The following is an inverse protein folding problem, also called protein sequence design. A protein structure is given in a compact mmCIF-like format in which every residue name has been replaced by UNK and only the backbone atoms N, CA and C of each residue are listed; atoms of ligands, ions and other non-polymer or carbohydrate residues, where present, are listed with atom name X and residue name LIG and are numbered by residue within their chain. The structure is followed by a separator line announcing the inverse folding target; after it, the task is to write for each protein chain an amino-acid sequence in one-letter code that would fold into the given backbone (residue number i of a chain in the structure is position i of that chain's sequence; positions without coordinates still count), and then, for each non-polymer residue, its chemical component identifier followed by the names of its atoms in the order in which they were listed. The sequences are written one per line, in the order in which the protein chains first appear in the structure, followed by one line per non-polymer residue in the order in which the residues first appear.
data_IF_347640172065
#
_entry.id   IF_347640172065
#
_cell.length_a   1.000
_cell.length_b   1.000
_cell.length_c   1.000
_cell.angle_alpha   90.00
_cell.angle_beta   90.00
_cell.angle_gamma   90.00
#
_symmetry.space_group_name_H-M   'P 1'
#
loop_
_entity.id
_entity.type
_entity.pdbx_description
1 polymer ?
#
# COMPACT_ATOMS: atom_id res chain seq x y z
N UNK A 1 -20.77 -1.55 -9.34
CA UNK A 1 -19.99 -1.13 -9.85
C UNK A 1 -18.46 -1.64 -8.98
N UNK A 2 -17.94 -0.82 -7.69
CA UNK A 2 -17.15 -1.21 -7.03
C UNK A 2 -17.47 -2.83 -6.17
N UNK A 3 -18.56 -3.24 -6.21
CA UNK A 3 -18.76 -4.31 -5.55
C UNK A 3 -18.81 -5.09 -6.73
N UNK A 4 -19.50 -4.86 -7.43
CA UNK A 4 -19.37 -5.80 -8.80
C UNK A 4 -18.18 -6.30 -9.44
N UNK A 5 -17.24 -5.27 -9.34
CA UNK A 5 -15.52 -5.04 -9.47
C UNK A 5 -15.23 -6.76 -8.59
N UNK A 6 -15.09 -6.07 -7.29
CA UNK A 6 -14.67 -6.34 -6.47
C UNK A 6 -15.25 -8.38 -5.99
N UNK A 7 -16.19 -8.11 -6.41
CA UNK A 7 -16.91 -9.88 -6.55
C UNK A 7 -16.45 -10.66 -8.13
N UNK A 8 -16.66 -9.83 -9.14
CA UNK A 8 -16.96 -11.06 -10.23
C UNK A 8 -14.91 -10.85 -10.48
N UNK A 9 -14.53 -11.44 -10.71
CA UNK A 9 -13.19 -10.90 -12.03
C UNK A 9 -13.45 -11.33 -13.78
N UNK A 10 -14.82 -12.05 -13.49
CA UNK A 10 -14.97 -12.14 -15.04
C UNK A 10 -15.61 -11.27 -15.39
N UNK A 11 -16.48 -9.66 -14.72
CA UNK A 11 -16.79 -8.99 -15.26
C UNK A 11 -16.37 -7.25 -15.53
N UNK A 12 -14.39 -7.58 -14.79
CA UNK A 12 -13.78 -6.44 -14.58
C UNK A 12 -13.66 -5.59 -16.04
N UNK A 13 -13.71 -6.13 -17.14
CA UNK A 13 -13.28 -5.96 -18.55
C UNK A 13 -15.06 -5.15 -18.46
N UNK A 14 -15.90 -5.68 -18.75
CA UNK A 14 -17.45 -5.06 -18.91
C UNK A 14 -17.37 -3.55 -17.74
N UNK A 15 -16.68 -3.88 -16.65
CA UNK A 15 -17.52 -2.80 -15.40
C UNK A 15 -16.19 -1.68 -15.75
N UNK A 16 -14.76 -1.35 -16.42
CA UNK A 16 -13.96 -0.54 -17.13
C UNK A 16 -14.75 0.17 -18.08
N UNK A 17 -15.28 -0.89 -18.80
CA UNK A 17 -15.87 -0.30 -20.22
C UNK A 17 -17.35 1.41 -19.80
N UNK A 18 -17.84 0.54 -19.17
CA UNK A 18 -19.09 1.06 -18.95
C UNK A 18 -18.63 2.07 -17.64
N UNK A 19 -17.63 2.38 -16.55
CA UNK A 19 -17.25 3.44 -16.03
C UNK A 19 -16.73 4.35 -17.17
N UNK A 20 -15.77 4.10 -17.78
CA UNK A 20 -15.13 5.31 -19.16
C UNK A 20 -15.93 6.05 -19.74
N UNK A 21 -17.31 4.90 -19.73
CA UNK A 21 -18.39 5.83 -20.77
C UNK A 21 -19.44 6.26 -20.16
N UNK A 22 -19.68 6.11 -18.39
CA UNK A 22 -19.96 6.61 -17.40
C UNK A 22 -19.56 8.04 -16.82
N UNK A 23 -18.23 8.14 -16.91
CA UNK A 23 -17.37 9.45 -16.50
C UNK A 23 -17.53 10.71 -17.72
N UNK A 24 -17.26 10.29 -19.17
CA UNK A 24 -17.56 10.85 -19.90
C UNK A 24 -18.80 11.90 -20.41
N UNK A 25 -19.79 10.90 -19.19
CA UNK A 25 -21.18 11.67 -18.97
C UNK A 25 -21.85 12.37 -17.78
N UNK A 26 -20.93 12.25 -16.73
CA UNK A 26 -21.04 12.45 -15.95
C UNK A 26 -20.12 13.21 -15.14
N UNK A 27 -19.43 14.12 -15.16
CA UNK A 27 -18.34 14.78 -14.25
C UNK A 27 -18.66 15.50 -13.32
N UNK A 28 -19.44 15.25 -12.88
CA UNK A 28 -19.86 15.81 -11.45
C UNK A 28 -20.23 15.38 -10.20
N UNK A 29 -20.06 13.92 -10.49
CA UNK A 29 -20.39 12.93 -8.87
C UNK A 29 -18.56 12.76 -8.33
N UNK A 30 -18.70 13.31 -7.23
CA UNK A 30 -17.32 12.96 -6.69
C UNK A 30 -16.93 11.93 -6.02
N UNK A 31 -18.43 10.84 -5.87
CA UNK A 31 -18.48 9.67 -5.34
C UNK A 31 -18.14 8.46 -6.60
N UNK A 32 -18.36 9.13 -7.71
CA UNK A 32 -18.09 8.23 -9.02
C UNK A 32 -16.58 8.36 -9.77
N UNK A 33 -15.71 9.73 -9.36
CA UNK A 33 -14.46 10.09 -9.40
C UNK A 33 -13.46 9.08 -8.51
N UNK A 34 -14.08 8.98 -7.26
CA UNK A 34 -13.83 8.18 -5.93
C UNK A 34 -13.53 6.59 -6.40
N UNK A 35 -14.64 6.19 -6.77
CA UNK A 35 -14.59 4.58 -7.07
C UNK A 35 -14.16 4.54 -8.52
N UNK A 36 -14.20 5.34 -9.22
CA UNK A 36 -13.04 5.05 -11.12
C UNK A 36 -11.48 5.10 -10.15
N UNK A 37 -11.39 6.14 -9.76
CA UNK A 37 -9.58 6.12 -8.99
C UNK A 37 -9.28 4.87 -8.50
N UNK A 38 -10.06 4.42 -7.70
CA UNK A 38 -9.96 3.15 -6.70
C UNK A 38 -9.65 1.83 -7.97
N UNK A 39 -10.46 1.91 -8.68
CA UNK A 39 -10.81 0.82 -9.54
C UNK A 39 -9.00 0.87 -10.67
N UNK A 40 -9.38 1.97 -11.04
CA UNK A 40 -7.75 2.43 -12.07
C UNK A 40 -6.73 1.56 -11.07
N UNK A 41 -6.53 2.40 -10.15
CA UNK A 41 -4.87 1.84 -8.77
C UNK A 41 -4.74 0.28 -8.76
N UNK A 42 -6.45 -0.69 -9.03
CA UNK A 42 -5.99 -1.69 -8.75
C UNK A 42 -5.84 -2.45 -9.89
N UNK A 43 -6.42 -1.85 -10.85
CA UNK A 43 -5.49 -2.28 -12.37
C UNK A 43 -4.59 -1.65 -12.90
N UNK A 44 -3.49 -1.17 -11.69
CA UNK A 44 -2.31 -0.12 -12.19
C UNK A 44 -2.11 0.75 -12.92
N UNK A 45 -3.78 0.93 -13.11
CA UNK A 45 -3.27 2.15 -14.49
C UNK A 45 -3.20 4.02 -13.21
N UNK A 46 -1.76 4.21 -12.64
CA UNK A 46 -1.81 4.91 -11.75
C UNK A 46 -2.21 6.13 -12.76
N UNK A 47 -1.44 6.29 -13.80
CA UNK A 47 -1.90 8.02 -14.64
C UNK A 47 -3.17 8.52 -14.89
N UNK A 48 -4.01 7.23 -15.41
CA UNK A 48 -5.46 7.30 -15.46
C UNK A 48 -6.04 7.42 -14.10
N UNK A 49 -5.89 7.23 -13.16
CA UNK A 49 -6.01 7.53 -11.92
C UNK A 49 -6.14 9.00 -11.62
N UNK A 50 -4.81 9.48 -11.51
CA UNK A 50 -4.05 10.43 -11.84
C UNK A 50 -4.96 11.47 -12.36
N UNK A 51 -5.55 11.33 -13.70
CA UNK A 51 -6.09 12.31 -14.29
C UNK A 51 -7.59 12.59 -13.94
N UNK A 52 -8.13 11.96 -13.92
CA UNK A 52 -9.60 11.74 -13.05
C UNK A 52 -9.58 12.04 -11.60
N UNK A 53 -8.62 12.01 -10.99
CA UNK A 53 -9.07 12.43 -9.51
C UNK A 53 -8.70 13.89 -9.32
N UNK A 54 -7.64 14.32 -10.47
CA UNK A 54 -7.47 15.51 -10.68
C UNK A 54 -8.30 16.65 -11.22
N UNK A 55 -9.28 16.26 -11.35
CA UNK A 55 -10.91 16.74 -12.02
C UNK A 55 -11.56 17.66 -10.70
N UNK A 56 -11.52 16.70 -9.54
CA UNK A 56 -12.01 16.81 -8.43
C UNK A 56 -11.15 17.58 -7.04
N UNK A 57 -11.83 18.43 -6.43
CA UNK A 57 -11.26 19.31 -5.42
C UNK A 57 -11.71 18.98 -4.21
N UNK A 58 -12.64 17.57 -3.84
CA UNK A 58 -12.41 17.18 -2.06
C UNK A 58 -11.35 16.34 -1.27
N UNK A 59 -11.61 16.87 -0.55
CA UNK A 59 -10.87 16.38 0.55
C UNK A 59 -10.25 14.86 0.35
N UNK A 60 -10.85 14.34 0.07
CA UNK A 60 -10.34 12.79 -0.35
C UNK A 60 -9.48 13.01 -1.53
N UNK A 61 -10.20 13.58 -2.95
CA UNK A 61 -9.60 13.46 -4.21
C UNK A 61 -7.93 13.56 -3.95
N UNK A 62 -8.11 15.07 -3.07
CA UNK A 62 -6.51 15.07 -2.67
C UNK A 62 -5.57 14.51 -1.84
N UNK A 63 -6.58 13.35 -1.02
CA UNK A 63 -5.78 12.04 -0.31
C UNK A 63 -5.20 11.22 -1.48
N UNK A 64 -6.42 11.12 -2.21
CA UNK A 64 -6.06 9.76 -3.03
C UNK A 64 -4.66 10.22 -4.34
N UNK A 65 -4.64 11.75 -4.88
CA UNK A 65 -3.67 12.20 -5.25
C UNK A 65 -2.27 12.03 -5.31
N UNK A 66 -2.39 12.12 -3.57
CA UNK A 66 -1.29 12.14 -2.24
C UNK A 66 -0.36 10.74 -2.70
N UNK A 67 -1.13 9.65 -2.57
CA UNK A 67 -1.28 8.10 -2.75
C UNK A 67 -0.69 7.94 -3.98
N UNK A 68 -1.41 8.19 -4.96
CA UNK A 68 -0.70 8.07 -6.43
C UNK A 68 0.47 8.92 -6.64
N UNK A 69 0.70 9.80 -6.47
CA UNK A 69 2.02 10.94 -6.24
C UNK A 69 2.84 9.80 -5.40
N UNK A 70 2.66 9.30 -4.43
CA UNK A 70 3.75 8.58 -3.39
C UNK A 70 3.78 7.14 -4.07
N UNK A 71 3.21 6.86 -4.91
CA UNK A 71 3.21 5.30 -5.39
C UNK A 71 4.07 5.50 -7.10
N UNK A 72 4.12 6.52 -7.23
CA UNK A 72 4.94 7.19 -8.46
C UNK A 72 6.32 7.64 -7.89
N UNK A 73 6.95 7.28 -6.96
CA UNK A 73 7.64 7.83 -6.45
C UNK A 73 8.35 9.81 -6.15
N UNK A 74 7.47 10.32 -6.41
CA UNK A 74 6.93 12.01 -6.50
C UNK A 74 6.92 12.30 -5.22
N UNK A 75 7.22 12.33 -4.57
CA UNK A 75 7.56 12.77 -2.93
C UNK A 75 7.33 14.47 -2.83
N UNK A 76 8.01 14.86 -4.02
CA UNK A 76 8.12 16.45 -4.34
C UNK A 76 6.91 17.08 -4.74
N UNK A 77 6.15 16.14 -5.64
CA UNK A 77 4.25 16.74 -5.76
C UNK A 77 3.57 16.62 -4.67
N UNK A 78 3.95 14.89 -4.32
CA UNK A 78 2.91 15.03 -2.91
C UNK A 78 2.89 15.77 -1.74
N UNK A 79 4.07 16.65 -1.53
CA UNK A 79 4.55 17.81 -0.63
C UNK A 79 3.82 18.90 -1.03
N UNK A 80 3.34 19.05 -2.37
CA UNK A 80 3.28 20.65 -2.64
C UNK A 80 1.56 20.41 -2.63
N UNK A 81 0.88 19.12 -2.94
CA UNK A 81 -0.43 18.85 -2.48
C UNK A 81 -0.89 18.55 -1.18
N UNK A 82 -0.27 18.39 -0.32
CA UNK A 82 -0.40 18.24 1.05
C UNK A 82 0.17 19.60 1.74
N UNK A 83 0.68 20.42 1.14
CA UNK A 83 0.03 21.70 1.38
C UNK A 83 -1.07 22.72 1.35
N UNK A 84 -1.22 22.21 -0.10
CA UNK A 84 -2.94 22.70 -0.68
C UNK A 84 -3.51 21.95 0.54
N UNK A 85 -3.74 20.80 0.72
CA UNK A 85 -5.02 20.15 1.78
C UNK A 85 -5.00 20.85 3.37
N UNK A 86 -3.69 20.89 3.86
CA UNK A 86 -3.56 21.90 5.02
C UNK A 86 -4.19 23.12 4.89
N UNK A 87 -3.91 23.99 4.19
CA UNK A 87 -4.49 25.37 3.61
C UNK A 87 -6.21 25.16 3.95
N UNK A 88 -6.61 24.14 3.58
CA UNK A 88 -8.00 23.99 3.57
C UNK A 88 -8.87 23.19 5.08
N UNK A 89 -7.90 22.30 5.35
CA UNK A 89 -8.29 22.14 6.42
C UNK A 89 -6.69 21.20 7.61
N UNK A 90 -6.38 21.95 7.87
CA UNK A 90 -5.11 20.87 8.82
C UNK A 90 -5.71 20.24 10.09
N UNK A 91 -6.72 20.33 10.86
CA UNK A 91 -7.19 19.70 11.64
C UNK A 91 -8.12 18.12 11.18
N UNK A 92 -8.82 18.43 9.81
CA UNK A 92 -8.88 16.52 9.22
C UNK A 92 -8.68 15.97 9.62
N UNK A 93 -8.93 14.56 9.91
CA UNK A 93 -8.20 13.47 10.13
C UNK A 93 -7.50 12.79 8.89
N UNK A 94 -8.15 13.02 7.60
CA UNK A 94 -7.45 12.89 6.63
C UNK A 94 -6.42 13.79 6.43
N UNK A 95 -6.03 14.77 6.40
CA UNK A 95 -4.92 15.36 6.66
C UNK A 95 -3.44 15.32 7.15
N UNK A 96 -4.20 14.96 8.27
CA UNK A 96 -3.10 14.11 9.27
C UNK A 96 -2.56 13.14 8.81
N UNK A 97 -3.69 12.19 8.68
CA UNK A 97 -3.18 11.04 7.58
C UNK A 97 -2.90 10.95 6.36
N UNK A 98 -2.75 11.95 5.57
CA UNK A 98 -1.81 11.93 4.41
C UNK A 98 -0.56 12.52 4.66
N UNK A 99 -0.41 13.07 5.94
CA UNK A 99 0.85 14.29 6.28
C UNK A 99 1.66 12.91 6.91
N UNK A 100 0.97 11.62 7.62
CA UNK A 100 1.97 10.63 8.17
C UNK A 100 2.20 10.05 6.55
N UNK A 101 1.44 9.72 5.47
CA UNK A 101 1.97 9.45 4.32
C UNK A 101 3.16 10.01 3.68
N UNK A 102 3.40 11.00 3.64
CA UNK A 102 4.40 11.81 3.00
C UNK A 102 5.34 11.49 3.79
N UNK A 103 5.49 11.94 5.27
CA UNK A 103 6.15 12.31 5.95
C UNK A 103 6.95 10.62 6.15
N UNK A 104 6.21 9.14 6.50
CA UNK A 104 7.00 8.25 6.40
C UNK A 104 7.75 7.95 4.68
N UNK A 105 7.01 8.84 3.83
CA UNK A 105 7.44 8.30 2.17
C UNK A 105 9.29 9.47 2.21
N UNK A 106 9.37 10.44 2.88
CA UNK A 106 10.59 11.63 2.93
C UNK A 106 11.64 10.58 3.85
N UNK A 107 11.24 9.85 4.77
CA UNK A 107 12.39 9.19 5.69
C UNK A 107 13.02 10.11 6.80
N UNK A 108 14.29 9.51 7.64
CA UNK A 108 14.98 10.51 8.39
C UNK A 108 14.14 10.87 9.30
N UNK A 109 14.19 12.03 9.66
CA UNK A 109 13.68 13.24 10.96
C UNK A 109 12.34 13.21 10.89
N UNK A 110 11.87 13.23 9.97
CA UNK A 110 10.61 12.77 9.27
C UNK A 110 9.46 12.01 9.93
N UNK A 111 10.19 10.66 10.34
CA UNK A 111 9.33 9.53 10.38
C UNK A 111 9.56 9.38 12.27
N UNK A 112 10.06 10.24 13.02
CA UNK A 112 9.14 10.51 13.87
C UNK A 112 8.03 11.60 14.14
N UNK A 113 8.08 12.48 13.40
CA UNK A 113 6.77 13.25 13.09
C UNK A 113 5.66 12.20 12.55
N UNK A 114 5.73 11.25 11.70
CA UNK A 114 4.31 10.17 11.07
C UNK A 114 4.56 9.67 12.53
N UNK A 115 5.04 9.10 12.79
CA UNK A 115 5.27 7.99 14.23
C UNK A 115 4.20 9.12 15.13
N UNK A 116 4.28 10.01 15.87
CA UNK A 116 3.52 10.92 16.58
C UNK A 116 1.97 10.92 15.76
N UNK A 117 1.48 11.45 14.67
CA UNK A 117 0.62 11.59 14.02
C UNK A 117 -0.43 10.36 14.72
N UNK A 118 0.55 9.17 13.86
CA UNK A 118 -0.20 7.87 14.12
C UNK A 118 -0.67 7.93 15.75
N UNK A 119 0.10 7.80 16.20
CA UNK A 119 -0.11 7.32 17.40
C UNK A 119 -1.05 8.19 18.60
N UNK A 120 -1.40 9.67 18.07
CA UNK A 120 -2.44 10.34 18.30
C UNK A 120 -3.57 10.28 17.56
N UNK A 121 -3.21 9.96 16.37
CA UNK A 121 -4.91 8.75 16.05
C UNK A 121 -4.94 7.53 16.32
N UNK A 122 -4.36 6.43 17.06
CA UNK A 122 -4.76 6.05 17.71
C UNK A 122 -4.99 5.95 19.39
N UNK A 123 -4.94 6.90 20.22
CA UNK A 123 -5.05 7.81 21.27
C UNK A 123 -6.32 8.27 21.04
N UNK A 124 -6.86 8.91 20.36
CA UNK A 124 -7.92 9.65 19.55
C UNK A 124 -9.42 8.40 19.19
N UNK A 125 -8.98 7.38 18.53
CA UNK A 125 -9.42 6.53 17.46
C UNK A 125 -9.74 5.26 17.86
N UNK A 126 -8.60 4.89 18.78
CA UNK A 126 -8.42 3.38 18.96
C UNK A 126 -7.48 3.20 18.00
N UNK A 127 -6.61 1.94 18.42
CA UNK A 127 -5.67 1.02 17.82
C UNK A 127 -6.40 -0.34 16.70
N UNK A 128 -6.50 0.56 15.41
CA UNK A 128 -6.94 -0.61 14.67
C UNK A 128 -5.81 -1.00 14.03
N UNK A 129 -5.91 -2.27 13.06
CA UNK A 129 -4.30 -2.86 12.52
C UNK A 129 -3.63 -1.90 11.60
N UNK A 130 -4.46 -0.76 10.95
CA UNK A 130 -3.88 -0.09 9.99
C UNK A 130 -3.47 1.01 10.79
N UNK A 131 -3.91 1.50 11.29
CA UNK A 131 -2.77 2.55 12.17
C UNK A 131 -1.61 1.66 13.13
N UNK A 132 -1.88 0.83 13.96
CA UNK A 132 -0.62 0.10 14.30
C UNK A 132 0.72 -0.81 12.97
N UNK A 133 -0.13 -0.99 11.95
CA UNK A 133 0.49 -1.27 10.88
C UNK A 133 1.47 0.01 10.44
N UNK A 134 1.25 1.34 10.44
CA UNK A 134 1.64 2.98 10.42
C UNK A 134 2.76 2.67 11.04
N UNK A 135 2.30 2.49 12.46
CA UNK A 135 3.56 2.96 13.47
C UNK A 135 4.60 2.02 13.09
N UNK A 136 4.31 0.94 13.24
CA UNK A 136 5.22 -0.04 12.71
C UNK A 136 6.66 0.19 11.37
N UNK A 137 6.11 0.43 10.64
CA UNK A 137 6.65 0.88 9.48
C UNK A 137 7.61 2.17 9.97
N UNK A 138 6.94 3.07 10.44
CA UNK A 138 7.84 4.55 11.09
C UNK A 138 9.12 3.75 11.55
N UNK A 139 8.57 2.73 13.21
CA UNK A 139 9.81 2.15 13.85
C UNK A 139 10.93 1.52 13.17
N UNK A 140 10.11 0.78 11.73
CA UNK A 140 11.13 -0.01 10.77
C UNK A 140 11.61 0.66 10.26
N UNK A 141 11.49 1.99 9.71
CA UNK A 141 12.43 3.06 9.06
C UNK A 141 13.40 3.93 10.36
N UNK A 142 13.05 3.86 11.51
CA UNK A 142 14.10 4.30 12.45
C UNK A 142 14.97 2.98 12.48
N UNK A 143 14.72 2.17 12.49
CA UNK A 143 16.01 0.64 12.68
C UNK A 143 15.64 0.04 14.32
N UNK A 144 14.03 0.78 14.93
CA UNK A 144 13.57 0.41 16.36
C UNK A 144 12.49 -1.29 15.91
N UNK A 145 13.45 -2.12 15.66
CA UNK A 145 12.33 -2.96 15.00
C UNK A 145 11.97 -3.76 16.41
N UNK A 146 12.45 -3.80 17.91
CA UNK A 146 11.87 -4.38 18.33
C UNK A 146 10.29 -3.80 19.02
N UNK A 147 10.23 -2.79 18.98
CA UNK A 147 9.18 -1.72 19.12
C UNK A 147 7.97 -2.22 17.78
N UNK A 148 8.54 -2.13 16.85
CA UNK A 148 7.82 -2.34 15.48
C UNK A 148 7.10 -3.64 15.80
N UNK A 149 8.30 -4.80 16.18
CA UNK A 149 7.60 -6.24 16.48
C UNK A 149 6.20 -6.27 17.33
N UNK A 150 6.71 -5.47 18.47
CA UNK A 150 5.42 -5.52 19.31
C UNK A 150 4.32 -4.55 18.71
N UNK A 151 4.27 -4.01 18.02
CA UNK A 151 3.03 -3.18 16.97
C UNK A 151 2.59 -4.19 16.08
N UNK A 152 2.98 -4.82 15.38
CA UNK A 152 2.59 -5.77 14.71
C UNK A 152 2.24 -6.78 14.96
N UNK A 153 3.02 -7.70 16.34
CA UNK A 153 2.20 -8.42 17.01
C UNK A 153 0.67 -7.93 17.95
N UNK A 154 0.58 -6.65 18.24
CA UNK A 154 -0.71 -6.26 18.46
C UNK A 154 -1.88 -5.56 17.59
N UNK A 155 -1.24 -5.92 16.23
CA UNK A 155 -2.09 -5.23 15.20
C UNK A 155 -2.70 -6.78 14.59
N UNK A 156 -1.77 -7.89 14.59
CA UNK A 156 -2.25 -9.31 14.62
C UNK A 156 -2.71 -10.26 15.06
N UNK A 157 -2.91 -9.60 16.51
CA UNK A 157 -3.91 -10.21 17.50
C UNK A 157 -5.49 -9.08 17.48
N UNK A 158 -5.23 -8.25 16.84
CA UNK A 158 -6.58 -7.87 16.08
C UNK A 158 -7.51 -8.16 14.99
N UNK A 159 -6.23 -8.46 14.09
CA UNK A 159 -6.64 -9.33 12.53
C UNK A 159 -5.61 -10.03 11.88
N UNK A 160 -5.43 -11.04 12.97
CA UNK A 160 -5.25 -12.34 12.15
C UNK A 160 -4.25 -12.68 10.68
N UNK A 161 -5.16 -12.51 9.66
CA UNK A 161 -5.49 -12.38 8.49
C UNK A 161 -4.93 -11.41 7.60
N UNK A 162 -4.55 -10.02 8.29
CA UNK A 162 -4.37 -8.71 7.63
C UNK A 162 -2.75 -9.05 6.87
N UNK A 163 -3.27 -9.14 5.51
CA UNK A 163 -1.53 -8.91 4.88
C UNK A 163 -0.88 -7.65 4.89
N UNK A 164 -1.19 -7.00 4.84
CA UNK A 164 -0.11 -5.84 5.42
C UNK A 164 0.98 -6.30 6.62
N UNK A 165 0.43 -6.11 7.46
CA UNK A 165 0.80 -6.74 8.64
C UNK A 165 1.60 -7.77 8.97
N UNK A 166 1.41 -8.96 7.85
CA UNK A 166 2.10 -10.42 7.94
C UNK A 166 3.24 -9.64 7.09
N UNK A 167 2.68 -9.21 5.70
CA UNK A 167 4.07 -8.92 5.02
C UNK A 167 5.35 -7.76 5.92
N UNK A 168 4.69 -7.08 7.21
CA UNK A 168 6.10 -6.25 7.54
C UNK A 168 6.32 -7.23 8.63
N UNK A 169 5.77 -8.59 9.17
CA UNK A 169 6.37 -8.86 9.84
C UNK A 169 7.53 -10.20 9.56
N UNK A 170 7.10 -10.44 8.22
CA UNK A 170 8.40 -11.24 7.25
C UNK A 170 9.74 -10.50 6.93
N UNK A 171 9.14 -8.81 6.50
CA UNK A 171 10.64 -8.41 6.69
C UNK A 171 11.19 -7.65 7.80
N UNK A 172 10.29 -7.69 9.01
CA UNK A 172 11.15 -7.69 10.27
C UNK A 172 11.61 -9.17 10.59
N UNK A 173 11.44 -9.90 10.28
CA UNK A 173 12.18 -11.67 10.93
C UNK A 173 13.42 -11.38 10.57
N UNK A 174 13.74 -10.83 9.27
CA UNK A 174 14.83 -10.64 8.50
C UNK A 174 15.82 -10.00 9.28
N UNK A 175 15.37 -8.93 9.88
CA UNK A 175 16.23 -7.33 10.90
C UNK A 175 16.44 -8.25 12.09
N UNK A 176 15.86 -8.96 12.77
CA UNK A 176 16.03 -9.20 13.99
C UNK A 176 16.56 -11.09 14.03
N UNK A 177 16.95 -11.30 12.69
CA UNK A 177 18.08 -12.07 12.74
C UNK A 177 17.70 -13.80 13.56
N UNK A 178 16.19 -13.80 13.68
CA UNK A 178 15.14 -15.13 13.75
C UNK A 178 15.19 -15.62 13.25
N UNK A 179 14.94 -17.10 13.04
CA UNK A 179 15.00 -18.31 11.99
C UNK A 179 14.31 -17.97 11.03
N UNK A 180 14.58 -18.25 9.77
CA UNK A 180 14.08 -18.51 8.46
C UNK A 180 12.37 -18.96 8.58
N UNK A 181 12.09 -19.97 9.69
CA UNK A 181 11.02 -20.77 9.92
C UNK A 181 9.83 -19.38 10.54
N UNK A 182 10.12 -18.90 11.00
CA UNK A 182 9.04 -17.81 11.63
C UNK A 182 8.42 -16.76 10.27
N UNK A 183 9.47 -16.63 9.91
CA UNK A 183 9.30 -15.78 8.12
C UNK A 183 8.41 -16.61 7.66
N UNK A 184 8.89 -18.06 7.38
CA UNK A 184 7.78 -19.10 5.81
C UNK A 184 6.66 -19.11 6.60
N UNK A 185 6.66 -19.14 7.78
CA UNK A 185 4.99 -19.41 8.75
C UNK A 185 4.33 -18.18 8.42
N UNK A 186 4.80 -17.30 7.75
CA UNK A 186 3.99 -16.13 8.30
C UNK A 186 3.52 -15.77 6.40
N UNK A 187 4.60 -16.12 5.65
CA UNK A 187 4.78 -16.18 3.97
C UNK A 187 3.60 -17.44 3.61
N UNK A 188 3.54 -18.26 4.57
CA UNK A 188 2.87 -19.66 4.21
C UNK A 188 1.31 -19.04 5.01
N UNK A 189 1.09 -18.41 5.69
CA UNK A 189 -0.42 -18.04 5.99
C UNK A 189 -0.75 -16.37 5.07
N UNK A 190 0.34 -15.91 4.95
CA UNK A 190 0.08 -14.85 3.22
C UNK A 190 -0.79 -15.54 2.30
N UNK A 191 0.13 -17.07 1.80
CA UNK A 191 -0.26 -17.34 0.88
C UNK A 191 -1.74 -18.18 0.94
N UNK A 192 -2.27 -18.51 2.06
CA UNK A 192 -3.22 -19.31 2.02
C UNK A 192 -4.59 -18.36 2.35
N UNK A 193 -4.16 -16.90 3.01
CA UNK A 193 -5.49 -16.08 3.67
C UNK A 193 -5.63 -15.11 2.40
N UNK A 194 -4.64 -14.99 1.37
CA UNK A 194 -4.33 -13.57 0.54
C UNK A 194 -3.95 -14.10 -1.35
N UNK A 195 -4.55 -15.51 -1.81
CA UNK A 195 -3.66 -15.77 -3.26
C UNK A 195 -3.53 -14.41 -3.95
N UNK A 196 -4.33 -13.55 -4.16
CA UNK A 196 -4.37 -12.41 -5.23
C UNK A 196 -3.30 -11.08 -5.03
N UNK A 197 -2.75 -11.23 -3.83
CA UNK A 197 -2.35 -10.55 -3.42
C UNK A 197 -0.59 -9.61 -3.97
N UNK A 198 -0.60 -8.31 -4.24
CA UNK A 198 0.68 -8.17 -5.42
C UNK A 198 1.52 -8.35 -5.35
N UNK A 199 1.93 -8.88 -3.11
CA UNK A 199 2.94 -9.30 -2.97
C UNK A 199 3.46 -10.29 -3.56
N UNK A 200 2.40 -11.51 -3.54
CA UNK A 200 2.30 -12.67 -3.59
C UNK A 200 2.99 -12.90 -5.35
N UNK A 201 2.34 -12.20 -6.08
CA UNK A 201 2.56 -12.28 -7.52
C UNK A 201 3.76 -11.64 -7.99
N UNK A 202 4.38 -10.37 -6.94
CA UNK A 202 5.90 -10.24 -7.73
C UNK A 202 6.85 -11.23 -6.90
N UNK A 203 6.26 -11.82 -5.70
CA UNK A 203 7.75 -13.10 -5.17
C UNK A 203 7.71 -13.76 -6.63
N UNK A 204 6.09 -14.40 -6.77
CA UNK A 204 6.21 -15.15 -7.84
C UNK A 204 6.61 -15.34 -9.13
N UNK A 205 7.01 -13.91 -8.89
CA UNK A 205 7.55 -13.42 -10.84
C UNK A 205 9.11 -13.26 -10.48
N UNK A 206 9.61 -13.05 -9.21
CA UNK A 206 10.70 -12.80 -8.91
C UNK A 206 11.60 -14.47 -8.85
N UNK A 207 10.68 -14.76 -8.09
CA UNK A 207 11.29 -16.79 -8.25
C UNK A 207 11.19 -16.81 -9.52
N UNK A 208 10.14 -17.06 -10.81
CA UNK A 208 10.67 -17.55 -12.24
C UNK A 208 11.80 -16.54 -12.55
N UNK A 209 11.61 -15.42 -12.70
CA UNK A 209 12.78 -14.40 -12.79
C UNK A 209 14.35 -15.32 -12.41
N UNK A 210 14.68 -15.19 -11.02
CA UNK A 210 15.50 -16.43 -10.45
C UNK A 210 15.84 -17.35 -11.07
N UNK A 211 14.87 -18.41 -11.73
CA UNK A 211 14.53 -19.81 -12.07
C UNK A 211 15.64 -19.65 -13.98
N UNK A 212 14.91 -18.77 -14.81
CA UNK A 212 15.15 -18.33 -15.47
C UNK A 212 16.66 -18.16 -15.90
N UNK A 213 16.78 -17.34 -15.06
CA UNK A 213 18.44 -16.90 -14.81
C UNK A 213 19.18 -17.45 -14.66
N UNK A 214 19.40 -18.64 -13.59
CA UNK A 214 19.69 -19.29 -12.70
C UNK A 214 19.83 -20.45 -14.27
N UNK A 215 18.90 -21.25 -15.07
CA UNK A 215 19.34 -21.83 -15.37
C UNK A 215 20.30 -21.40 -17.21
N UNK A 216 19.83 -20.31 -17.24
CA UNK A 216 20.86 -19.28 -18.37
C UNK A 216 22.02 -19.49 -18.14
N UNK A 217 22.55 -19.25 -16.59
CA UNK A 217 23.93 -19.29 -16.17
C UNK A 217 24.44 -21.31 -15.64
N UNK A 218 23.95 -21.73 -15.76
CA UNK A 218 24.24 -23.26 -15.24
C UNK A 218 25.01 -23.96 -16.02
N UNK A 219 26.16 -24.57 -15.54
CA UNK A 219 27.30 -25.22 -16.28
C UNK A 219 26.61 -25.93 -17.45
N UNK A 220 26.64 -25.91 -18.60
CA UNK A 220 26.09 -26.76 -19.70
C UNK A 220 27.38 -28.11 -19.34
N UNK A 221 27.37 -28.79 -18.65
CA UNK A 221 28.00 -29.77 -18.93
C UNK A 221 28.50 -30.58 -20.09
N UNK A 222 29.68 -30.44 -20.17
CA UNK A 222 30.53 -30.57 -21.42
C UNK A 222 30.37 -32.42 -21.86
N UNK A 223 29.47 -32.65 -22.93
CA UNK A 223 29.28 -34.21 -22.33
C UNK A 223 30.80 -34.54 -22.86
N UNK A 224 31.03 -35.61 -22.21
CA UNK A 224 32.85 -36.26 -21.94
C UNK A 224 32.13 -36.95 -23.19
N UNK A 225 32.92 -36.95 -24.66
CA UNK A 225 33.34 -37.66 -25.54
C UNK A 225 34.35 -38.64 -25.17
#
# INVERSE_FOLDING_TARGET
MLAEYLHSKSNRQAVLDQLNLKIDTSAHNETLVLVAATIFIQEGNLDGAYRYVHSSESLEAMAFMINILLSLDRVDLALKKLKEMQEKDDDATLTQLAQAWVHTAMGGDKLQDAYYIYQELVDKYGSTPLLLNGQAVTFIGQGKYEEAESALQEALDRDSNNPEVLINLIALQRHLEKGPEISNRYLSQLKDAHPDHPFIKDLKQKEDDFQRISQLYSPSNPVCV
#
